data_IF_828346501893
#
_entry.id   IF_828346501893
#
_cell.length_a   1.000
_cell.length_b   1.000
_cell.length_c   1.000
_cell.angle_alpha   90.00
_cell.angle_beta   90.00
_cell.angle_gamma   90.00
#
_symmetry.space_group_name_H-M   'P 1'
#
loop_
_entity.id
_entity.type
_entity.pdbx_description
1 polymer ?
#
# COMPACT_ATOMS: atom_id res chain seq x y z
N UNK A 1 5.10 5.64 -17.38
CA UNK A 1 3.84 6.03 -16.34
C UNK A 1 4.52 5.97 -15.28
N UNK A 2 4.55 7.19 -14.13
CA UNK A 2 5.10 7.80 -13.32
C UNK A 2 4.47 7.44 -11.92
N UNK A 3 5.35 7.56 -10.74
CA UNK A 3 4.64 7.17 -9.44
C UNK A 3 3.77 8.60 -9.00
N UNK A 4 3.11 8.93 -8.79
CA UNK A 4 2.73 10.36 -8.23
C UNK A 4 2.55 10.36 -7.18
N UNK A 5 3.38 11.76 -6.76
CA UNK A 5 3.95 12.83 -5.87
C UNK A 5 4.00 12.30 -4.35
N UNK A 6 2.67 12.18 -4.64
CA UNK A 6 1.59 11.99 -2.86
C UNK A 6 2.16 10.69 -2.40
N UNK A 7 2.49 9.56 -3.42
CA UNK A 7 3.16 8.10 -3.05
C UNK A 7 3.99 7.83 -2.96
N UNK A 8 5.11 8.64 -3.64
CA UNK A 8 6.08 8.60 -3.81
C UNK A 8 6.96 8.13 -2.34
N UNK A 9 7.56 6.80 -2.46
CA UNK A 9 8.46 6.69 -0.92
C UNK A 9 9.91 7.54 -1.27
N UNK A 10 9.81 8.43 -0.14
CA UNK A 10 10.76 9.49 0.52
C UNK A 10 12.31 8.80 0.68
N UNK A 11 12.46 7.66 0.82
CA UNK A 11 13.63 7.20 1.21
C UNK A 11 13.85 5.58 0.47
N UNK A 12 14.50 5.58 -0.46
CA UNK A 12 14.46 4.36 -1.71
C UNK A 12 15.82 4.45 -1.96
N UNK A 13 16.17 2.69 -1.29
CA UNK A 13 17.42 2.46 -2.62
C UNK A 13 16.86 1.99 -3.82
N UNK A 14 17.86 1.84 -5.02
CA UNK A 14 17.60 1.28 -6.27
C UNK A 14 16.72 -0.09 -6.42
N UNK A 15 16.44 -0.66 -5.48
CA UNK A 15 15.58 -1.96 -5.69
C UNK A 15 14.49 -1.41 -5.29
N UNK A 16 13.97 -0.39 -4.00
CA UNK A 16 12.85 -0.29 -3.99
C UNK A 16 12.13 1.08 -4.78
N UNK A 17 12.76 1.53 -5.39
CA UNK A 17 12.33 2.46 -6.41
C UNK A 17 12.14 1.61 -7.70
N UNK A 18 12.68 0.41 -8.39
CA UNK A 18 12.04 -0.48 -9.40
C UNK A 18 10.87 -1.33 -8.57
N UNK A 19 10.72 -1.90 -7.80
CA UNK A 19 9.46 -2.41 -6.87
C UNK A 19 8.19 -1.24 -7.22
N UNK A 20 8.76 0.04 -6.03
CA UNK A 20 7.50 1.15 -6.42
C UNK A 20 6.93 1.10 -7.99
N UNK A 21 8.05 1.37 -9.12
CA UNK A 21 7.53 1.84 -10.33
C UNK A 21 6.61 0.45 -10.63
N UNK A 22 7.23 -1.07 -10.85
CA UNK A 22 6.29 -1.96 -11.23
C UNK A 22 5.23 -2.38 -10.59
N UNK A 23 5.20 -1.54 -9.35
CA UNK A 23 3.83 -2.07 -8.83
C UNK A 23 2.89 -1.04 -9.68
N UNK A 24 3.21 0.13 -9.35
CA UNK A 24 2.49 1.64 -9.90
C UNK A 24 2.16 1.16 -11.48
N UNK A 25 2.89 0.27 -12.10
CA UNK A 25 2.60 0.36 -13.43
C UNK A 25 1.74 -0.63 -13.55
N UNK A 26 1.85 -1.96 -12.62
CA UNK A 26 0.85 -2.95 -13.06
C UNK A 26 -0.65 -2.64 -12.33
N UNK A 27 -0.21 -1.99 -11.41
CA UNK A 27 -1.89 -1.14 -10.39
C UNK A 27 -2.55 -0.35 -12.16
N UNK A 28 -2.08 0.37 -12.77
CA UNK A 28 -2.67 0.97 -13.94
C UNK A 28 -3.11 -0.08 -15.03
N UNK A 29 -2.29 -0.61 -14.89
CA UNK A 29 -2.66 -2.01 -16.67
C UNK A 29 -3.84 -2.45 -15.79
N UNK A 30 -4.03 -2.76 -15.09
CA UNK A 30 -5.47 -3.26 -14.08
C UNK A 30 -6.54 -2.48 -14.14
N UNK A 31 -6.24 -1.29 -13.79
CA UNK A 31 -7.05 -0.48 -13.89
C UNK A 31 -7.91 0.10 -15.15
N UNK A 32 -7.10 -0.32 -16.15
CA UNK A 32 -7.43 0.47 -17.24
C UNK A 32 -7.69 -0.56 -18.38
N UNK A 33 -7.49 -1.91 -18.19
CA UNK A 33 -7.06 -2.85 -19.17
C UNK A 33 -7.76 -4.11 -18.47
N UNK A 34 -8.83 -4.03 -18.80
CA UNK A 34 -10.00 -5.03 -18.56
C UNK A 34 -9.78 -6.85 -18.86
N UNK A 35 -8.85 -6.62 -19.71
CA UNK A 35 -8.44 -8.15 -20.42
C UNK A 35 -7.04 -8.45 -19.32
N UNK A 36 -6.37 -7.60 -19.18
CA UNK A 36 -5.39 -8.13 -18.11
C UNK A 36 -5.81 -8.18 -16.70
N UNK A 37 -7.10 -7.98 -16.42
CA UNK A 37 -7.56 -8.21 -15.21
C UNK A 37 -7.92 -9.60 -15.09
N UNK A 38 -8.73 -9.84 -16.38
CA UNK A 38 -9.20 -11.25 -16.39
C UNK A 38 -7.98 -12.39 -16.36
N UNK A 39 -6.98 -12.00 -17.29
CA UNK A 39 -5.75 -12.84 -17.44
C UNK A 39 -5.23 -12.99 -16.45
N UNK A 40 -5.15 -12.10 -15.42
CA UNK A 40 -4.38 -12.33 -14.29
C UNK A 40 -5.17 -12.86 -13.28
N UNK A 41 -6.62 -13.00 -12.98
CA UNK A 41 -7.60 -13.23 -11.82
C UNK A 41 -7.84 -12.02 -11.29
N UNK A 42 -7.53 -11.23 -11.79
CA UNK A 42 -8.35 -9.94 -10.95
C UNK A 42 -9.48 -9.68 -11.16
N UNK A 43 -10.41 -9.80 -9.98
CA UNK A 43 -11.48 -9.66 -10.05
C UNK A 43 -12.38 -8.02 -10.17
N UNK A 44 -11.20 -7.48 -9.56
CA UNK A 44 -11.64 -5.69 -9.02
C UNK A 44 -10.69 -4.90 -9.28
N UNK A 45 -10.55 -3.69 -9.58
CA UNK A 45 -9.60 -3.05 -9.66
C UNK A 45 -10.19 -1.70 -9.42
N UNK A 46 -10.02 -1.49 -8.45
CA UNK A 46 -10.89 0.15 -7.69
C UNK A 46 -9.86 1.30 -7.20
N UNK A 47 -9.84 2.35 -7.53
CA UNK A 47 -9.26 3.34 -6.96
C UNK A 47 -9.95 4.31 -6.02
N UNK A 48 -9.78 3.88 -4.92
CA UNK A 48 -9.77 4.60 -3.89
C UNK A 48 -8.71 5.59 -3.10
N UNK A 49 -8.51 6.84 -2.50
CA UNK A 49 -7.67 7.63 -2.12
C UNK A 49 -8.04 8.25 -0.56
N UNK A 50 -7.76 6.80 0.38
CA UNK A 50 -8.11 7.19 1.71
C UNK A 50 -7.31 7.73 2.24
N UNK A 51 -6.81 9.08 2.28
CA UNK A 51 -5.74 9.79 2.94
C UNK A 51 -5.68 10.09 4.40
N UNK A 52 -4.50 9.27 5.02
CA UNK A 52 -4.32 9.79 5.65
C UNK A 52 -2.64 9.45 6.30
N UNK A 53 -1.99 10.59 6.90
CA UNK A 53 -0.90 10.54 7.25
C UNK A 53 -0.15 9.83 8.34
N UNK A 54 0.77 8.98 7.44
CA UNK A 54 1.28 7.95 8.81
C UNK A 54 2.50 8.75 9.40
N UNK A 55 2.17 8.33 10.76
CA UNK A 55 3.41 9.02 12.07
C UNK A 55 3.66 8.03 13.15
N UNK A 56 4.72 8.57 13.25
CA UNK A 56 5.28 7.30 14.00
C UNK A 56 4.89 7.14 15.53
N UNK A 57 4.84 6.15 16.61
CA UNK A 57 4.03 5.29 17.42
C UNK A 57 2.46 5.82 16.98
N UNK A 58 2.05 5.16 16.08
CA UNK A 58 0.80 5.14 16.02
C UNK A 58 0.74 3.73 15.10
N UNK A 59 -0.66 2.83 15.53
CA UNK A 59 -1.16 2.04 14.52
C UNK A 59 -1.90 2.24 13.15
N UNK A 60 -1.68 1.25 12.49
CA UNK A 60 -2.53 1.61 11.21
C UNK A 60 -3.15 -0.08 10.82
N UNK A 61 -4.68 0.61 10.48
CA UNK A 61 -5.57 -0.60 10.54
C UNK A 61 -6.14 -0.05 9.34
N UNK A 62 -5.78 -0.87 8.03
CA UNK A 62 -6.62 -1.32 6.63
C UNK A 62 -7.52 -1.87 6.91
N UNK A 63 -8.87 -1.25 6.38
CA UNK A 63 -10.07 -2.18 6.42
C UNK A 63 -10.74 -2.42 5.31
N UNK A 64 -11.13 -3.30 5.04
CA UNK A 64 -11.58 -3.66 3.63
C UNK A 64 -13.07 -4.07 4.34
N UNK A 65 -13.84 -2.83 3.40
CA UNK A 65 -15.57 -2.84 3.79
C UNK A 65 -16.05 -4.06 2.62
N UNK A 66 -17.54 -4.19 2.87
CA UNK A 66 -18.12 -5.50 2.70
C UNK A 66 -18.38 -5.23 0.88
N UNK A 67 -18.59 -4.03 0.79
CA UNK A 67 -19.02 -3.20 -0.52
C UNK A 67 -17.43 -2.71 -1.47
N UNK A 68 -16.48 -2.94 -1.37
CA UNK A 68 -15.64 -2.85 -1.97
C UNK A 68 -14.46 -1.52 -1.70
N UNK A 69 -15.38 -0.52 -0.33
CA UNK A 69 -14.12 0.26 0.10
C UNK A 69 -13.15 -0.11 1.08
N UNK A 70 -12.05 0.82 1.04
CA UNK A 70 -10.54 0.94 1.69
C UNK A 70 -11.20 2.19 2.91
N UNK A 71 -10.07 1.86 3.76
CA UNK A 71 -10.77 2.45 4.78
C UNK A 71 -9.08 2.45 5.72
N UNK A 72 -8.40 3.61 6.20
CA UNK A 72 -7.56 3.57 7.02
C UNK A 72 -7.62 3.91 8.51
N UNK A 73 -7.40 3.25 9.65
CA UNK A 73 -7.80 3.72 11.23
C UNK A 73 -6.67 4.20 11.85
N UNK A 74 -6.30 5.15 12.15
CA UNK A 74 -5.35 5.46 13.16
C UNK A 74 -5.43 5.17 14.75
N UNK A 75 -4.99 4.38 14.85
CA UNK A 75 -4.87 4.33 16.98
C UNK A 75 -3.23 4.53 17.79
N UNK A 76 -3.33 5.06 19.09
CA UNK A 76 -2.48 4.80 19.49
C UNK A 76 -2.10 3.35 19.44
N UNK A 77 -0.91 3.08 19.97
CA UNK A 77 0.19 1.39 19.69
C UNK A 77 -0.51 1.18 21.35
N UNK A 78 -1.19 -0.04 21.04
CA UNK A 78 -2.37 -0.33 22.74
C UNK A 78 -0.77 -1.03 23.55
N UNK A 79 -1.22 -0.94 24.31
CA UNK A 79 -0.42 -1.07 25.68
C UNK A 79 0.57 -2.53 26.07
N UNK A 80 -0.03 -3.39 25.21
CA UNK A 80 0.28 -4.66 25.23
C UNK A 80 1.45 -4.94 23.82
N UNK A 81 1.68 -4.12 23.22
CA UNK A 81 2.86 -4.17 22.16
C UNK A 81 3.49 -3.20 22.49
N UNK A 82 3.74 -2.39 23.59
CA UNK A 82 4.92 -1.37 23.65
C UNK A 82 5.97 -2.44 24.33
N UNK A 83 7.19 -1.84 23.48
CA UNK A 83 8.80 -2.56 23.45
C UNK A 83 8.45 -3.41 22.47
N UNK A 84 7.65 -4.49 21.61
CA UNK A 84 7.81 -4.92 20.43
C UNK A 84 9.08 -4.34 19.69
N UNK A 85 9.84 -5.49 19.38
CA UNK A 85 11.00 -4.73 18.34
C UNK A 85 10.37 -5.41 17.07
N UNK A 86 10.01 -4.59 16.00
CA UNK A 86 9.87 -5.06 14.73
C UNK A 86 11.14 -5.86 14.19
N UNK A 87 11.69 -6.53 13.97
CA UNK A 87 12.73 -7.48 13.00
C UNK A 87 12.32 -7.03 11.92
N UNK A 88 12.95 -6.15 11.53
CA UNK A 88 13.66 -4.97 9.73
C UNK A 88 13.46 -6.06 8.85
N UNK A 89 13.40 -5.98 7.45
CA UNK A 89 13.18 -7.34 6.65
C UNK A 89 15.09 -7.25 6.53
N UNK A 90 15.05 -8.76 6.64
CA UNK A 90 15.79 -9.32 6.99
C UNK A 90 16.52 -9.76 5.04
N UNK A 91 17.97 -8.60 4.92
CA UNK A 91 18.61 -8.76 3.72
C UNK A 91 18.84 -9.84 3.56
N UNK A 92 18.35 -10.66 2.50
CA UNK A 92 18.90 -12.11 1.72
C UNK A 92 19.93 -11.30 0.38
#
# INVERSE_FOLDING_TARGET
>A
MEVPGGYALEEKDEFASEVERRMWRSFWRYALEQQARKKDGVKCAQIEAPATKFVEGKIYRLVLEHDGGLRIDASDIPPILRGEKIRGPQAR
#
